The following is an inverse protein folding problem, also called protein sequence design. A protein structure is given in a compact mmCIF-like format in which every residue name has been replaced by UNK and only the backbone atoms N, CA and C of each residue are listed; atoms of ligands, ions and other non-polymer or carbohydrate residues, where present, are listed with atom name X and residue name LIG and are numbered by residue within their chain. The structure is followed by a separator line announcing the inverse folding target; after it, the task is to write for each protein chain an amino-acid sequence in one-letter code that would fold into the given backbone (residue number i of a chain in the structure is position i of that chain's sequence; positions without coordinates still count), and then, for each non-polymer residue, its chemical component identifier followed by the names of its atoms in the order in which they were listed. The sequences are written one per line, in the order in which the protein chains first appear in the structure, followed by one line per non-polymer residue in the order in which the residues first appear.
data_IF_562100020070
#
_entry.id   IF_562100020070
#
_cell.length_a   1.000
_cell.length_b   1.000
_cell.length_c   1.000
_cell.angle_alpha   90.00
_cell.angle_beta   90.00
_cell.angle_gamma   90.00
#
_symmetry.space_group_name_H-M   'P 1'
#
loop_
_entity.id
_entity.type
_entity.pdbx_description
1 polymer ?
#
# COMPACT_ATOMS: atom_id res chain seq x y z
N UNK A 1 -25.60 -36.98 55.67
CA UNK A 1 -25.84 -36.57 54.20
C UNK A 1 -26.29 -35.29 53.70
N UNK A 2 -24.73 -34.27 53.39
CA UNK A 2 -24.21 -34.42 51.95
C UNK A 2 -25.62 -33.97 50.66
N UNK A 3 -25.68 -33.34 50.55
CA UNK A 3 -24.95 -32.06 49.10
C UNK A 3 -25.40 -31.09 48.52
N UNK A 4 -24.16 -29.75 48.72
CA UNK A 4 -24.52 -29.09 48.13
C UNK A 4 -25.18 -28.88 46.39
N UNK A 5 -25.70 -27.70 45.98
CA UNK A 5 -26.10 -27.27 44.62
C UNK A 5 -25.57 -26.09 43.93
N UNK A 6 -24.78 -25.99 43.14
CA UNK A 6 -24.23 -24.39 42.97
C UNK A 6 -24.98 -23.35 41.93
N UNK A 7 -24.23 -22.10 42.41
CA UNK A 7 -24.43 -21.12 41.62
C UNK A 7 -24.31 -21.25 39.80
N UNK A 8 -25.41 -20.73 38.93
CA UNK A 8 -24.94 -20.55 37.78
C UNK A 8 -25.00 -19.15 37.56
N UNK A 9 -23.02 -19.20 37.79
CA UNK A 9 -23.54 -17.81 36.59
C UNK A 9 -23.46 -17.38 35.15
N UNK A 10 -23.66 -16.24 34.89
CA UNK A 10 -24.12 -15.81 33.75
C UNK A 10 -22.61 -15.68 32.76
N UNK A 11 -22.44 -16.41 31.88
CA UNK A 11 -21.20 -16.38 31.26
C UNK A 11 -21.61 -15.21 30.32
N UNK A 12 -20.71 -13.97 30.63
CA UNK A 12 -20.24 -12.86 29.60
C UNK A 12 -19.39 -13.08 28.98
N UNK A 13 -19.93 -13.03 27.40
CA UNK A 13 -19.28 -13.31 26.17
C UNK A 13 -18.68 -11.90 25.81
N UNK A 14 -16.83 -12.12 26.43
CA UNK A 14 -15.98 -10.58 26.13
C UNK A 14 -16.96 -10.00 23.92
N UNK A 15 -17.02 -9.09 24.01
CA UNK A 15 -16.97 -8.65 22.46
C UNK A 15 -15.81 -9.02 21.51
N UNK A 16 -16.11 -9.29 20.38
CA UNK A 16 -14.51 -9.74 19.75
C UNK A 16 -13.71 -8.43 20.14
N UNK A 17 -12.43 -8.30 20.08
CA UNK A 17 -11.19 -7.82 20.07
C UNK A 17 -11.33 -7.03 18.68
N UNK A 18 -11.37 -6.00 17.92
CA UNK A 18 -10.92 -5.95 17.06
C UNK A 18 -9.11 -6.34 16.79
N UNK A 19 -8.71 -7.37 16.07
CA UNK A 19 -7.36 -7.51 16.43
C UNK A 19 -6.72 -6.22 15.68
N UNK A 20 -6.23 -5.32 15.77
CA UNK A 20 -5.37 -4.13 15.26
C UNK A 20 -4.13 -4.31 14.93
N UNK A 21 -3.93 -5.61 14.62
CA UNK A 21 -2.25 -6.02 14.76
C UNK A 21 -2.16 -6.92 13.38
N UNK A 22 -3.28 -7.31 12.82
CA UNK A 22 -3.14 -8.49 11.79
C UNK A 22 -2.24 -8.34 10.55
N UNK A 23 -1.73 -9.04 10.63
CA UNK A 23 -1.09 -9.05 8.78
C UNK A 23 -1.76 -9.18 7.94
N UNK A 24 -1.86 -8.51 6.86
CA UNK A 24 -2.44 -8.77 5.60
C UNK A 24 -1.86 -8.90 4.50
N UNK A 25 -2.26 -9.90 3.89
CA UNK A 25 -1.37 -10.53 2.52
C UNK A 25 -2.00 -9.70 1.45
N UNK A 26 -1.65 -9.02 1.27
CA UNK A 26 -1.53 -8.17 -0.17
C UNK A 26 -2.18 -8.63 -1.43
N UNK A 27 -2.12 -10.25 -1.33
CA UNK A 27 -3.13 -10.96 -2.60
C UNK A 27 -4.36 -10.82 -1.91
N UNK A 28 -4.95 -10.46 -0.75
CA UNK A 28 -6.37 -10.20 -0.35
C UNK A 28 -6.90 -9.37 -0.27
N UNK A 29 -6.53 -8.20 -0.74
CA UNK A 29 -6.59 -6.67 -1.02
C UNK A 29 -7.63 -6.82 -2.97
N UNK A 30 -7.31 -7.41 -3.75
CA UNK A 30 -7.50 -7.57 -4.69
C UNK A 30 -7.92 -8.97 -5.42
N UNK A 31 -9.22 -9.33 -5.82
CA UNK A 31 -9.00 -10.38 -6.98
C UNK A 31 -8.58 -10.75 -8.44
N UNK A 32 -7.91 -12.24 -9.11
CA UNK A 32 -7.58 -11.80 -10.52
C UNK A 32 -8.85 -11.26 -10.88
N UNK A 33 -9.82 -11.50 -11.20
CA UNK A 33 -10.61 -11.05 -12.04
C UNK A 33 -11.25 -9.40 -11.68
N UNK A 34 -10.81 -8.83 -11.04
CA UNK A 34 -11.11 -7.63 -10.43
C UNK A 34 -9.63 -6.68 -11.10
N UNK A 35 -8.85 -7.05 -11.12
CA UNK A 35 -7.20 -6.81 -11.54
C UNK A 35 -7.13 -7.10 -13.05
N UNK A 36 -7.92 -8.36 -13.62
CA UNK A 36 -7.95 -8.79 -15.01
C UNK A 36 -8.67 -7.37 -15.64
N UNK A 37 -9.99 -6.98 -15.27
CA UNK A 37 -11.25 -6.29 -16.21
C UNK A 37 -10.67 -5.15 -15.66
N UNK A 38 -9.55 -4.57 -14.73
CA UNK A 38 -8.77 -3.24 -14.61
C UNK A 38 -8.12 -3.09 -15.68
N UNK A 39 -6.88 -4.05 -16.08
CA UNK A 39 -5.86 -3.90 -17.01
C UNK A 39 -6.42 -4.15 -18.30
N UNK A 40 -7.64 -4.70 -18.15
CA UNK A 40 -7.85 -5.30 -19.87
C UNK A 40 -7.25 -6.12 -20.32
N UNK A 41 -6.95 -7.03 -19.53
CA UNK A 41 -6.00 -8.76 -19.97
C UNK A 41 -6.19 -10.02 -19.20
N UNK A 42 -5.67 -11.09 -19.74
CA UNK A 42 -6.16 -12.50 -18.90
C UNK A 42 -4.73 -12.48 -17.63
N UNK A 43 -5.16 -12.24 -16.86
CA UNK A 43 -3.96 -12.64 -15.62
C UNK A 43 -3.91 -13.77 -15.13
N UNK A 44 -2.87 -14.67 -15.03
CA UNK A 44 -1.93 -15.70 -14.54
C UNK A 44 -2.87 -15.79 -12.71
N UNK A 45 -2.48 -16.94 -12.09
CA UNK A 45 -2.58 -17.13 -10.71
C UNK A 45 -1.42 -16.04 -10.36
N UNK A 46 -2.32 -15.23 -9.02
CA UNK A 46 -1.46 -14.43 -8.49
C UNK A 46 -0.14 -14.65 -7.69
N UNK A 47 1.03 -14.27 -7.51
CA UNK A 47 2.05 -14.46 -6.51
C UNK A 47 2.48 -13.83 -5.25
N UNK A 48 1.84 -14.44 -4.24
CA UNK A 48 2.08 -13.62 -2.91
C UNK A 48 3.70 -13.92 -2.88
N UNK A 49 4.23 -12.67 -2.25
CA UNK A 49 5.85 -12.53 -1.53
C UNK A 49 5.55 -11.98 -0.20
N UNK A 50 6.57 -11.73 0.46
CA UNK A 50 6.92 -10.61 1.79
C UNK A 50 8.26 -10.73 2.21
N UNK A 51 8.89 -9.65 3.05
CA UNK A 51 10.18 -9.73 3.05
C UNK A 51 10.19 -8.30 4.20
N UNK A 52 11.44 -8.24 5.20
CA UNK A 52 11.30 -6.99 5.79
C UNK A 52 11.76 -5.68 4.33
N UNK A 53 11.49 -4.75 4.82
CA UNK A 53 11.64 -3.65 3.84
C UNK A 53 11.72 -2.15 5.13
N UNK A 54 12.78 -1.95 5.38
CA UNK A 54 13.47 -0.71 5.75
C UNK A 54 13.32 -1.37 7.68
N UNK A 55 12.25 -0.71 8.20
CA UNK A 55 11.77 -1.04 9.46
C UNK A 55 10.31 -1.66 9.66
N UNK A 56 9.78 -1.87 8.47
CA UNK A 56 8.25 -2.59 8.50
C UNK A 56 8.43 -4.38 7.79
N UNK A 57 6.98 -4.69 7.38
CA UNK A 57 7.05 -5.64 6.94
C UNK A 57 6.49 -5.31 5.22
N UNK A 58 6.54 -5.83 4.42
CA UNK A 58 6.01 -5.52 2.93
C UNK A 58 5.70 -7.21 2.57
N UNK A 59 4.19 -6.69 2.09
CA UNK A 59 3.65 -8.36 2.02
C UNK A 59 3.65 -7.52 -0.08
N UNK A 60 3.85 -8.26 -0.75
CA UNK A 60 3.47 -8.21 -2.18
C UNK A 60 2.64 -9.08 -2.73
N UNK A 61 1.50 -8.43 -3.54
CA UNK A 61 1.16 -9.56 -4.42
C UNK A 61 1.39 -9.25 -6.25
N UNK A 62 1.95 -9.83 -6.80
CA UNK A 62 2.33 -10.43 -8.40
C UNK A 62 1.52 -10.70 -9.28
N UNK A 63 0.41 -10.14 -10.24
CA UNK A 63 -0.21 -10.71 -11.17
C UNK A 63 0.16 -10.38 -12.53
N UNK A 64 1.11 -11.40 -13.04
CA UNK A 64 1.38 -11.78 -14.55
C UNK A 64 0.43 -12.00 -15.62
N UNK A 65 0.42 -11.25 -16.72
CA UNK A 65 -0.40 -12.27 -17.90
C UNK A 65 -0.01 -12.97 -18.25
N UNK A 66 -1.04 -13.48 -19.45
CA UNK A 66 -0.28 -14.35 -20.44
C UNK A 66 0.22 -13.21 -21.93
N UNK A 67 0.42 -11.81 -21.44
CA UNK A 67 0.91 -10.94 -22.34
C UNK A 67 2.06 -10.57 -21.69
N UNK A 68 3.22 -10.72 -21.46
CA UNK A 68 4.47 -10.24 -21.11
C UNK A 68 4.95 -9.36 -20.41
N UNK A 69 4.36 -7.96 -21.52
CA UNK A 69 4.78 -6.66 -20.91
C UNK A 69 3.74 -6.58 -20.02
N UNK A 70 2.26 -7.16 -19.71
CA UNK A 70 1.51 -6.24 -18.73
C UNK A 70 1.29 -7.44 -17.60
N UNK A 71 1.73 -6.63 -16.68
CA UNK A 71 1.83 -6.98 -15.25
C UNK A 71 1.23 -5.72 -14.11
N UNK A 72 0.52 -6.24 -13.12
CA UNK A 72 0.09 -5.33 -11.90
C UNK A 72 1.03 -5.73 -10.84
N UNK A 73 1.25 -4.99 -10.37
CA UNK A 73 2.37 -5.36 -8.43
C UNK A 73 1.26 -4.37 -7.49
N UNK A 74 0.93 -4.82 -6.56
CA UNK A 74 0.43 -4.51 -5.07
C UNK A 74 1.23 -4.66 -4.09
N UNK A 75 1.80 -3.83 -3.49
CA UNK A 75 2.71 -3.83 -2.46
C UNK A 75 1.39 -3.17 -1.02
N UNK A 76 1.47 -3.64 -0.01
CA UNK A 76 1.20 -3.10 1.71
C UNK A 76 2.37 -3.54 2.14
N UNK A 77 2.80 -2.02 2.97
CA UNK A 77 3.80 -2.10 3.49
C UNK A 77 2.70 -1.85 4.98
N UNK A 78 3.63 -2.48 6.02
CA UNK A 78 2.72 -2.44 7.41
C UNK A 78 3.79 -2.46 8.74
N UNK A 79 3.26 -2.57 9.94
CA UNK A 79 4.01 -2.34 10.60
C UNK A 79 4.37 -3.92 11.05
N UNK A 80 5.31 -4.77 11.64
CA UNK A 80 5.86 -6.24 11.93
C UNK A 80 5.20 -6.26 12.52
N UNK A 81 4.22 -7.29 12.92
CA UNK A 81 3.66 -7.93 13.94
C UNK A 81 4.28 -8.36 15.03
N UNK A 82 5.47 -8.72 14.50
CA UNK A 82 6.87 -9.78 15.32
C UNK A 82 7.33 -8.55 16.20
N UNK A 83 8.21 -7.56 15.46
CA UNK A 83 8.46 -6.55 16.13
C UNK A 83 8.52 -5.03 15.67
N UNK A 84 7.14 -4.54 16.23
CA UNK A 84 6.47 -3.62 15.78
C UNK A 84 7.35 -2.12 15.10
N UNK A 85 8.57 -2.01 15.57
CA UNK A 85 9.23 -0.57 16.12
C UNK A 85 8.66 0.27 16.75
N UNK A 86 9.22 1.39 16.69
CA UNK A 86 8.88 2.63 17.36
C UNK A 86 8.36 3.63 16.19
N UNK A 87 8.69 3.51 15.07
CA UNK A 87 8.05 4.18 14.20
C UNK A 87 7.08 3.48 13.20
N UNK A 88 5.54 4.42 12.95
CA UNK A 88 4.92 4.23 12.61
C UNK A 88 4.50 4.56 11.33
N UNK A 89 3.81 3.80 10.36
CA UNK A 89 4.26 4.01 8.87
C UNK A 89 3.12 5.68 8.40
N UNK A 90 2.47 6.21 9.57
CA UNK A 90 1.85 7.41 9.00
C UNK A 90 3.17 8.30 9.15
N UNK A 91 4.49 8.32 10.28
CA UNK A 91 5.23 8.35 10.24
C UNK A 91 6.44 8.78 9.01
N UNK A 92 6.60 7.83 8.76
CA UNK A 92 7.08 7.33 7.45
C UNK A 92 7.01 7.93 5.83
N UNK A 93 5.40 7.87 6.08
CA UNK A 93 4.73 8.67 5.19
C UNK A 93 5.24 9.91 4.87
N UNK A 94 4.53 11.19 5.97
CA UNK A 94 5.09 13.07 6.78
C UNK A 94 6.52 12.93 6.37
N UNK A 95 7.38 11.82 6.29
CA UNK A 95 8.88 12.14 6.40
C UNK A 95 8.96 12.05 4.91
N UNK A 96 8.35 11.04 4.04
CA UNK A 96 8.45 10.97 2.61
C UNK A 96 8.26 12.05 1.79
N UNK A 97 6.59 12.48 1.92
CA UNK A 97 6.02 13.42 1.64
C UNK A 97 5.80 14.83 1.73
N UNK A 98 6.24 14.75 3.03
CA UNK A 98 5.88 16.21 3.47
C UNK A 98 7.27 17.00 2.90
N UNK A 99 8.29 16.97 2.60
CA UNK A 99 9.41 16.80 1.86
C UNK A 99 9.09 17.66 0.40
N UNK A 100 8.46 17.22 -0.09
CA UNK A 100 7.86 17.62 -1.24
C UNK A 100 6.73 18.65 -1.07
N UNK A 101 5.63 18.45 -0.56
CA UNK A 101 4.74 19.28 -0.16
C UNK A 101 5.52 20.83 0.41
N UNK A 102 6.27 21.12 1.12
CA UNK A 102 6.99 21.92 1.59
C UNK A 102 8.11 22.81 0.29
N UNK A 103 7.86 22.13 -0.85
CA UNK A 103 8.33 22.88 -1.89
C UNK A 103 7.57 23.27 -2.99
N UNK A 104 6.53 23.40 -2.69
CA UNK A 104 5.49 24.08 -3.48
C UNK A 104 5.09 25.81 -2.75
N UNK A 105 5.45 26.06 -1.62
CA UNK A 105 4.85 27.18 -1.12
C UNK A 105 6.44 28.34 -1.01
N UNK A 106 7.51 27.67 -1.81
CA UNK A 106 8.34 28.54 -2.22
C UNK A 106 9.27 29.31 -1.59
N UNK A 107 9.73 27.80 -0.27
CA UNK A 107 11.33 28.35 0.26
C UNK A 107 12.10 27.01 0.16
N UNK A 108 12.64 26.49 -0.92
CA UNK A 108 13.60 25.59 -1.09
C UNK A 108 14.48 25.53 -2.12
N UNK A 109 15.59 26.45 -1.88
CA UNK A 109 16.88 26.51 -2.74
C UNK A 109 16.93 25.18 -3.60
N UNK A 110 17.13 25.90 -4.74
CA UNK A 110 17.66 24.84 -6.06
C UNK A 110 18.75 23.55 -5.59
N UNK A 111 19.69 23.79 -4.24
CA UNK A 111 20.73 23.31 -4.25
C UNK A 111 20.68 21.98 -3.19
N UNK A 112 20.01 21.37 -2.71
CA UNK A 112 20.04 20.58 -2.23
C UNK A 112 19.76 18.98 -2.77
N UNK A 113 20.28 18.79 -4.34
CA UNK A 113 20.01 17.99 -5.35
C UNK A 113 21.24 16.61 -5.37
N UNK A 114 22.02 16.89 -4.34
CA UNK A 114 23.23 15.71 -4.15
C UNK A 114 22.61 15.16 -2.72
N UNK A 115 22.84 13.72 -2.52
CA UNK A 115 22.83 13.15 -1.44
C UNK A 115 21.44 12.73 -0.73
N UNK A 116 20.92 11.71 -1.03
CA UNK A 116 20.04 10.90 -0.17
C UNK A 116 20.28 9.31 -0.81
N UNK A 117 21.11 8.61 -0.03
CA UNK A 117 21.32 7.48 -0.52
C UNK A 117 20.09 6.32 0.11
N UNK A 118 19.92 5.67 -0.85
CA UNK A 118 18.76 4.56 -1.20
C UNK A 118 18.26 3.84 -2.52
N UNK A 119 19.57 2.44 -2.95
CA UNK A 119 19.26 2.02 -4.42
C UNK A 119 17.87 2.17 -4.67
N UNK A 120 17.19 2.64 -4.83
CA UNK A 120 16.01 1.90 -5.35
C UNK A 120 15.19 3.38 -5.59
N UNK A 121 15.57 4.63 -5.20
CA UNK A 121 14.74 5.95 -5.56
C UNK A 121 15.58 6.49 -7.06
N UNK A 122 16.15 6.09 -7.49
CA UNK A 122 16.98 6.72 -8.79
C UNK A 122 15.82 6.53 -9.95
N UNK A 123 14.86 6.01 -9.97
CA UNK A 123 14.02 5.97 -11.25
C UNK A 123 12.90 7.12 -10.91
N UNK A 124 13.20 7.49 -10.13
CA UNK A 124 11.88 9.14 -9.62
C UNK A 124 12.67 10.02 -9.47
N UNK A 125 13.89 10.16 -9.00
CA UNK A 125 14.41 11.77 -8.76
C UNK A 125 14.21 12.89 -9.79
N UNK A 126 14.09 13.47 -9.02
CA UNK A 126 13.23 14.57 -9.65
C UNK A 126 11.64 14.88 -10.05
N UNK A 127 11.03 13.99 -9.75
CA UNK A 127 9.85 13.84 -10.25
C UNK A 127 8.88 14.32 -8.83
N UNK A 128 8.50 15.45 -9.11
CA UNK A 128 7.31 15.79 -7.71
C UNK A 128 6.35 15.27 -7.79
N UNK A 129 5.80 14.24 -6.75
CA UNK A 129 4.60 13.50 -6.20
C UNK A 129 3.25 14.64 -6.31
N UNK A 130 2.75 14.09 -7.39
CA UNK A 130 0.79 14.38 -7.67
C UNK A 130 0.43 14.37 -6.37
N UNK A 131 -0.51 15.15 -5.74
CA UNK A 131 -1.50 14.34 -4.64
C UNK A 131 -2.71 14.35 -5.62
N UNK A 132 -3.44 12.97 -5.07
CA UNK A 132 -4.47 12.14 -5.17
C UNK A 132 -5.65 12.49 -4.32
N UNK A 133 -6.71 12.83 -4.53
CA UNK A 133 -8.01 12.94 -3.36
C UNK A 133 -8.56 12.29 -3.53
N UNK A 134 -9.16 11.49 -2.61
CA UNK A 134 -10.44 11.09 -2.45
C UNK A 134 -10.27 9.06 -2.23
N UNK A 135 -8.99 8.89 -2.21
CA UNK A 135 -8.22 7.54 -1.66
C UNK A 135 -7.79 7.32 -0.67
N UNK A 136 -8.26 6.56 0.07
CA UNK A 136 -7.65 6.73 1.17
C UNK A 136 -7.33 7.67 2.19
N UNK A 137 -6.63 8.13 3.57
CA UNK A 137 -6.19 9.35 3.99
C UNK A 137 -5.27 10.43 3.74
N UNK A 138 -4.31 9.72 2.68
CA UNK A 138 -4.00 10.41 2.13
C UNK A 138 -3.09 9.63 0.72
N UNK A 139 -3.17 10.21 -0.51
CA UNK A 139 -2.51 9.80 -1.13
C UNK A 139 -1.73 10.39 -2.55
N UNK A 140 -0.78 9.81 -3.16
CA UNK A 140 0.43 10.58 -3.97
C UNK A 140 0.73 9.46 -5.35
N UNK A 141 0.74 9.96 -6.16
CA UNK A 141 1.26 9.51 -7.79
C UNK A 141 2.51 9.94 -7.61
N UNK A 142 3.87 9.04 -8.08
CA UNK A 142 5.06 9.34 -8.39
C UNK A 142 5.04 8.40 -10.11
N UNK A 143 4.95 9.28 -10.84
CA UNK A 143 5.02 8.76 -11.81
C UNK A 143 6.00 9.71 -13.05
N UNK A 144 6.44 8.91 -14.02
CA UNK A 144 7.21 9.65 -15.53
C UNK A 144 5.90 9.42 -16.52
N UNK A 145 6.10 9.91 -17.58
CA UNK A 145 5.49 9.88 -18.94
C UNK A 145 5.08 8.60 -19.35
N UNK A 146 6.02 7.37 -18.91
CA UNK A 146 5.64 6.02 -18.96
C UNK A 146 4.78 5.06 -18.30
N UNK A 147 4.90 5.92 -16.89
CA UNK A 147 4.17 5.19 -15.83
C UNK A 147 4.31 5.75 -14.40
N UNK A 148 3.88 5.08 -13.38
CA UNK A 148 4.52 5.25 -12.43
C UNK A 148 3.80 4.57 -11.41
N UNK A 149 3.76 4.81 -9.77
CA UNK A 149 3.01 4.37 -8.34
C UNK A 149 2.50 4.91 -8.20
N UNK A 150 1.10 4.71 -7.70
CA UNK A 150 0.17 4.99 -6.99
C UNK A 150 0.00 4.43 -5.37
N UNK A 151 0.89 5.47 -4.38
CA UNK A 151 0.65 5.23 -3.06
C UNK A 151 -0.44 5.79 -2.40
N UNK A 152 -0.83 5.09 -1.24
CA UNK A 152 -2.42 5.17 -0.67
C UNK A 152 -1.93 5.12 1.08
N UNK A 153 -1.61 5.71 1.94
CA UNK A 153 -1.94 5.99 3.27
C UNK A 153 -3.32 5.37 3.64
N UNK A 154 -3.98 4.67 4.46
CA UNK A 154 -4.94 3.72 4.97
C UNK A 154 -4.84 3.54 6.52
N UNK A 155 -5.22 4.00 7.58
CA UNK A 155 -5.35 3.15 8.96
C UNK A 155 -3.41 2.71 9.13
N UNK A 156 -2.57 3.33 9.40
CA UNK A 156 -1.07 3.04 9.77
C UNK A 156 -0.53 2.36 8.40
N UNK A 157 -1.13 1.95 7.41
CA UNK A 157 -0.70 1.14 6.18
C UNK A 157 -0.06 1.63 5.25
N UNK A 158 0.56 1.63 4.09
CA UNK A 158 0.71 1.76 2.74
C UNK A 158 0.52 1.06 1.76
N UNK A 159 -0.43 1.23 1.18
CA UNK A 159 -0.34 0.71 -0.67
C UNK A 159 0.16 1.25 -1.36
N UNK A 160 1.00 0.63 -2.37
CA UNK A 160 1.40 1.07 -3.78
C UNK A 160 1.12 0.00 -4.46
N UNK A 161 0.70 0.68 -6.02
CA UNK A 161 0.21 0.09 -6.92
C UNK A 161 1.15 0.23 -8.02
N UNK A 162 1.28 -0.39 -8.80
CA UNK A 162 1.95 0.34 -10.10
C UNK A 162 1.51 -1.16 -11.17
N UNK A 163 1.58 -0.26 -12.44
CA UNK A 163 0.76 -1.47 -13.63
C UNK A 163 1.61 -1.56 -14.94
N UNK A 164 2.16 -2.66 -14.94
CA UNK A 164 3.10 -2.64 -16.40
C UNK A 164 2.21 -3.02 -17.89
N UNK A 165 2.90 -2.58 -18.87
CA UNK A 165 2.40 -2.59 -20.33
C UNK A 165 2.05 -1.47 -20.69
N UNK A 166 1.65 -1.43 -21.97
CA UNK A 166 1.85 0.07 -23.03
C UNK A 166 -0.13 0.62 -22.26
N UNK A 167 0.74 2.04 -22.81
CA UNK A 167 -0.56 2.86 -22.16
C UNK A 167 -0.02 4.35 -21.81
N UNK A 168 -0.38 5.13 -21.56
CA UNK A 168 -0.32 6.69 -21.08
C UNK A 168 -0.09 6.62 -19.66
N UNK A 169 0.24 7.82 -19.34
CA UNK A 169 0.35 7.76 -17.08
C UNK A 169 -0.72 7.84 -16.54
N UNK A 170 -1.56 9.16 -17.40
CA UNK A 170 -2.94 8.83 -17.04
C UNK A 170 -3.60 7.64 -17.08
N UNK A 171 -3.56 6.74 -18.24
CA UNK A 171 -4.14 5.40 -18.28
C UNK A 171 -3.60 4.45 -16.76
N UNK A 172 -2.16 4.58 -16.95
CA UNK A 172 -1.91 3.91 -15.46
C UNK A 172 -2.25 4.59 -14.13
N UNK A 173 -2.42 5.73 -14.32
CA UNK A 173 -2.87 6.61 -12.50
C UNK A 173 -4.50 6.06 -12.63
N UNK A 174 -5.19 6.27 -13.44
CA UNK A 174 -6.26 5.55 -13.82
C UNK A 174 -6.95 4.42 -13.44
N UNK A 175 -6.38 3.58 -14.47
CA UNK A 175 -6.21 1.65 -13.33
C UNK A 175 -6.08 1.86 -12.09
N UNK A 176 -4.95 2.49 -11.58
CA UNK A 176 -4.20 2.35 -10.20
C UNK A 176 -5.29 3.05 -9.32
N UNK A 177 -5.98 3.78 -9.01
CA UNK A 177 -7.19 4.74 -8.85
C UNK A 177 -8.46 3.38 -8.34
N UNK A 178 -8.70 3.20 -9.52
CA UNK A 178 -9.79 2.28 -9.32
C UNK A 178 -9.38 0.87 -8.84
N UNK A 179 -8.25 0.30 -8.91
CA UNK A 179 -7.65 -0.91 -8.19
C UNK A 179 -7.30 -0.31 -6.57
N UNK A 180 -6.93 0.85 -6.26
CA UNK A 180 -6.74 1.28 -4.93
C UNK A 180 -8.10 1.19 -4.54
N UNK A 181 -8.87 1.79 -4.63
CA UNK A 181 -10.38 2.22 -4.65
C UNK A 181 -10.87 0.33 -3.93
N UNK A 182 -10.72 -0.38 -4.83
CA UNK A 182 -10.90 -1.65 -4.17
C UNK A 182 -10.36 -2.19 -3.38
N UNK A 183 -9.01 -1.94 -3.08
CA UNK A 183 -8.34 -2.57 -1.59
C UNK A 183 -8.98 -1.52 -1.00
N UNK A 184 -9.15 -0.27 -1.03
CA UNK A 184 -9.19 0.61 0.17
C UNK A 184 -10.87 -0.13 0.80
N UNK A 185 -12.00 -1.17 0.28
CA UNK A 185 -12.75 -1.76 1.19
C UNK A 185 -12.34 -2.95 1.99
N UNK A 186 -11.08 -2.93 1.60
CA UNK A 186 -10.63 -4.87 2.12
C UNK A 186 -9.66 -4.21 3.48
N UNK A 187 -9.09 -2.86 4.15
CA UNK A 187 -8.26 -2.19 4.45
C UNK A 187 -9.27 -1.62 5.64
#
# INVERSE_FOLDING_TARGET
MLVFGCNLSGESTPPPSEDKNQKIDACSLATREEVATIQGAKMLDPKSSEGPEIDFLLSQCYYGSAEPDKSVSLGLMQRNPKDPGTRTITQFWHETFDHFASAENGEGNEKDREESKGDENKEHEGVRPQKIEGIGQESYWLGNPMGGILYVLKNDRMLRISFGGPGSADDKLAKSKALAQKAMSRL
#
